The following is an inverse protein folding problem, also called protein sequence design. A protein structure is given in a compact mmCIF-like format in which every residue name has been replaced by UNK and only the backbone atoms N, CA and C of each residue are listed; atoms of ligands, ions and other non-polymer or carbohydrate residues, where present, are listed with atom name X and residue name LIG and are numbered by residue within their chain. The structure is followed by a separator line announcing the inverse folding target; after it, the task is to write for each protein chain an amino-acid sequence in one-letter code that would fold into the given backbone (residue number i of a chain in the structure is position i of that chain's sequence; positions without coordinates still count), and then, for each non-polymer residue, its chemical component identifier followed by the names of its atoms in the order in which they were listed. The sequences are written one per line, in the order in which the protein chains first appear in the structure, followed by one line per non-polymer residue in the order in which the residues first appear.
data_IF_597035519060
#
_entry.id   IF_597035519060
#
_cell.length_a   1.000
_cell.length_b   1.000
_cell.length_c   1.000
_cell.angle_alpha   90.00
_cell.angle_beta   90.00
_cell.angle_gamma   90.00
#
_symmetry.space_group_name_H-M   'P 1'
#
loop_
_entity.id
_entity.type
_entity.pdbx_description
1 polymer ?
#
# COMPACT_ATOMS: atom_id res chain seq x y z
N UNK A 1 53.94 -16.16 -32.97
CA UNK A 1 55.42 -15.46 -32.85
C UNK A 1 54.85 -14.01 -31.87
N UNK A 2 55.30 -14.16 -30.80
CA UNK A 2 56.14 -13.06 -30.36
C UNK A 2 57.12 -12.97 -30.60
N UNK A 3 57.92 -11.40 -30.66
CA UNK A 3 58.16 -10.99 -29.35
C UNK A 3 58.13 -9.32 -29.90
N UNK A 4 58.41 -8.42 -29.26
CA UNK A 4 59.19 -7.65 -27.88
C UNK A 4 58.46 -6.44 -27.48
N UNK A 5 57.72 -6.70 -25.86
CA UNK A 5 58.73 -6.41 -24.98
C UNK A 5 59.90 -4.79 -24.89
N UNK A 6 59.86 -3.98 -23.95
CA UNK A 6 60.62 -3.31 -23.54
C UNK A 6 60.22 -1.93 -22.83
N UNK A 7 61.08 -1.84 -21.96
CA UNK A 7 60.51 -1.44 -21.02
C UNK A 7 61.50 -0.08 -20.13
N UNK A 8 61.11 0.37 -18.62
CA UNK A 8 61.30 1.10 -17.78
C UNK A 8 62.32 2.27 -17.48
N UNK A 9 61.76 3.00 -16.43
CA UNK A 9 62.60 3.27 -15.22
C UNK A 9 61.54 4.37 -14.51
N UNK A 10 61.74 3.83 -12.95
CA UNK A 10 62.22 3.52 -11.90
C UNK A 10 63.49 5.03 -11.21
N UNK A 11 63.12 5.06 -9.80
CA UNK A 11 63.96 5.88 -8.96
C UNK A 11 63.31 7.12 -8.25
N UNK A 12 62.54 7.23 -7.29
CA UNK A 12 63.24 7.35 -5.64
C UNK A 12 63.48 8.38 -5.67
N UNK A 13 63.60 9.35 -4.40
CA UNK A 13 63.91 9.05 -2.77
C UNK A 13 63.68 10.74 -2.46
N UNK A 14 63.39 11.08 -1.23
CA UNK A 14 64.24 10.34 0.45
C UNK A 14 63.43 11.26 1.35
N UNK A 15 63.31 10.73 2.42
CA UNK A 15 62.63 11.20 3.78
C UNK A 15 64.36 12.28 3.73
N UNK A 16 63.90 13.43 4.70
CA UNK A 16 64.58 13.86 6.17
C UNK A 16 63.72 14.15 7.73
N UNK A 17 64.22 13.88 8.42
CA UNK A 17 63.69 14.04 9.39
C UNK A 17 65.05 15.18 9.90
N UNK A 18 64.26 15.96 10.69
CA UNK A 18 65.09 16.93 12.36
C UNK A 18 64.57 16.89 13.18
N UNK A 19 64.96 16.54 14.38
CA UNK A 19 64.18 16.39 15.83
C UNK A 19 65.02 18.11 16.45
N UNK A 20 64.06 18.15 17.75
CA UNK A 20 65.12 18.80 19.19
C UNK A 20 64.72 20.27 19.54
N UNK A 21 64.23 20.38 20.53
CA UNK A 21 64.50 21.00 21.99
C UNK A 21 64.88 22.45 21.42
N UNK A 22 63.99 22.94 23.19
CA UNK A 22 64.20 23.81 24.34
C UNK A 22 63.82 24.10 25.57
N UNK A 23 63.76 23.39 26.49
CA UNK A 23 63.11 23.82 28.05
C UNK A 23 63.49 25.03 28.40
N UNK A 24 62.81 25.92 29.48
CA UNK A 24 63.02 26.23 30.54
C UNK A 24 61.58 26.89 31.42
N UNK A 25 61.32 25.75 32.31
CA UNK A 25 61.31 26.53 33.70
C UNK A 25 60.81 27.95 34.14
N UNK A 26 59.85 28.03 34.94
CA UNK A 26 59.86 28.65 36.63
C UNK A 26 58.85 29.49 37.19
N UNK A 27 58.15 29.34 38.23
CA UNK A 27 57.36 30.36 39.35
C UNK A 27 56.21 29.82 40.06
N UNK A 28 55.60 29.28 40.55
CA UNK A 28 55.60 29.44 42.07
C UNK A 28 55.06 31.34 42.27
N UNK A 29 53.99 31.42 43.31
CA UNK A 29 53.64 31.09 44.76
C UNK A 29 52.31 31.30 44.69
N UNK A 30 51.80 31.09 45.62
CA UNK A 30 50.80 31.59 47.15
C UNK A 30 49.94 32.56 46.68
N UNK A 31 48.99 32.56 47.32
CA UNK A 31 47.90 33.46 49.00
C UNK A 31 46.51 32.82 48.61
N UNK A 32 45.49 32.46 49.17
CA UNK A 32 45.53 32.33 50.91
C UNK A 32 44.74 33.51 51.35
N UNK A 33 43.60 33.46 51.69
CA UNK A 33 42.56 33.98 52.98
C UNK A 33 41.62 35.35 51.99
N UNK A 34 40.74 35.17 52.84
CA UNK A 34 40.03 35.25 54.20
C UNK A 34 38.54 35.22 53.92
N UNK A 35 37.75 34.26 54.94
CA UNK A 35 36.22 34.24 54.87
C UNK A 35 36.28 36.19 56.19
N UNK A 36 34.48 36.27 56.16
CA UNK A 36 33.62 36.59 57.15
C UNK A 36 32.33 37.38 56.62
N UNK A 37 31.48 36.66 57.58
CA UNK A 37 30.56 37.06 58.45
C UNK A 37 29.28 38.20 58.12
N UNK A 38 28.25 37.66 58.89
CA UNK A 38 27.55 37.44 59.32
C UNK A 38 26.02 37.47 58.99
N UNK A 39 24.97 36.30 59.48
CA UNK A 39 24.14 36.65 60.37
C UNK A 39 22.87 37.90 60.52
N UNK A 40 22.04 38.52 60.20
CA UNK A 40 21.00 37.54 61.67
C UNK A 40 19.49 37.78 61.10
N UNK A 41 19.06 37.07 61.38
CA UNK A 41 17.19 36.33 62.53
C UNK A 41 16.18 37.72 61.67
N UNK A 42 14.95 37.11 61.41
CA UNK A 42 13.84 36.60 62.48
C UNK A 42 12.93 37.38 62.57
N UNK A 43 11.72 37.30 62.42
CA UNK A 43 10.53 36.25 62.59
C UNK A 43 8.90 36.67 62.29
N UNK A 44 7.68 35.49 62.26
CA UNK A 44 7.65 34.84 63.32
C UNK A 44 6.22 34.07 62.42
N UNK A 45 6.06 32.52 62.76
CA UNK A 45 4.81 32.18 63.41
C UNK A 45 3.79 32.63 63.49
N UNK A 46 2.64 32.29 63.69
CA UNK A 46 2.30 30.88 64.41
C UNK A 46 0.64 30.79 63.25
N UNK A 47 -0.12 29.90 63.38
CA UNK A 47 -0.54 28.77 64.26
C UNK A 47 -1.52 27.71 63.52
N UNK A 48 -1.22 26.38 63.06
CA UNK A 48 -2.07 25.25 64.17
C UNK A 48 -3.29 25.43 63.95
N UNK A 49 -4.51 24.13 63.69
CA UNK A 49 -3.71 22.39 63.99
C UNK A 49 -5.38 22.13 63.31
N UNK A 50 -5.22 20.36 63.33
CA UNK A 50 -6.19 19.54 63.86
C UNK A 50 -7.10 19.25 62.71
N UNK A 51 -7.03 17.93 61.68
CA UNK A 51 -7.39 16.63 62.03
C UNK A 51 -8.99 15.94 62.11
N UNK A 52 -9.01 15.46 61.23
CA UNK A 52 -10.15 14.28 61.75
C UNK A 52 -9.87 13.22 60.68
N UNK A 53 -9.11 11.81 61.10
CA UNK A 53 -8.99 10.59 60.82
C UNK A 53 -10.47 10.19 60.37
N UNK A 54 -11.19 9.39 59.67
CA UNK A 54 -11.79 8.16 59.95
C UNK A 54 -12.07 6.93 58.19
N UNK A 55 -11.30 6.05 58.39
CA UNK A 55 -11.17 4.78 57.48
C UNK A 55 -12.58 4.33 57.58
N UNK A 56 -12.90 3.79 56.13
CA UNK A 56 -13.58 2.57 56.48
C UNK A 56 -13.64 1.87 54.83
N UNK A 57 -13.74 0.66 54.22
CA UNK A 57 -13.99 -0.36 53.24
C UNK A 57 -14.68 0.20 51.85
N UNK A 58 -14.22 0.02 51.21
CA UNK A 58 -14.88 -0.69 49.63
C UNK A 58 -13.73 -1.35 49.33
N UNK A 59 -13.89 -2.72 49.68
CA UNK A 59 -14.03 -3.76 48.91
C UNK A 59 -14.41 -3.99 47.26
N UNK A 60 -14.22 -3.80 46.00
CA UNK A 60 -14.48 -4.58 44.80
C UNK A 60 -13.88 -5.22 44.49
N UNK A 61 -13.61 -6.62 44.50
CA UNK A 61 -13.37 -7.60 44.41
C UNK A 61 -13.79 -7.66 42.67
N UNK A 62 -12.44 -7.56 41.10
CA UNK A 62 -12.74 -7.94 40.27
C UNK A 62 -12.41 -9.40 39.58
N UNK A 63 -13.71 -10.50 40.34
CA UNK A 63 -13.04 -12.06 39.69
C UNK A 63 -13.17 -11.91 38.37
N UNK A 64 -11.91 -12.76 37.44
CA UNK A 64 -12.03 -12.87 35.88
C UNK A 64 -13.10 -13.73 35.47
N UNK A 65 -13.75 -13.76 35.01
CA UNK A 65 -14.72 -14.66 34.59
C UNK A 65 -14.21 -15.54 33.04
N UNK A 66 -13.97 -16.15 33.02
CA UNK A 66 -13.48 -17.62 32.09
C UNK A 66 -14.36 -17.75 31.71
N UNK A 67 -14.13 -18.04 29.70
CA UNK A 67 -14.87 -18.18 28.91
C UNK A 67 -16.09 -19.22 28.89
N UNK A 68 -17.19 -19.58 27.98
CA UNK A 68 -16.75 -19.56 26.19
C UNK A 68 -17.70 -19.25 25.05
N UNK A 69 -16.84 -19.01 23.66
CA UNK A 69 -18.17 -19.22 22.84
C UNK A 69 -19.05 -18.43 21.59
N UNK A 70 -18.97 -18.84 20.49
CA UNK A 70 -19.93 -18.72 19.67
C UNK A 70 -20.25 -17.10 19.14
N UNK A 71 -19.42 -16.64 18.36
CA UNK A 71 -20.69 -15.91 17.26
C UNK A 71 -19.80 -15.89 15.47
N UNK A 72 -20.88 -16.84 15.22
CA UNK A 72 -21.00 -16.75 13.88
C UNK A 72 -22.65 -17.07 13.79
N UNK A 73 -23.01 -15.94 13.40
CA UNK A 73 -24.23 -15.73 13.29
C UNK A 73 -24.37 -13.95 13.01
N UNK A 74 -23.83 -13.55 12.25
CA UNK A 74 -24.38 -11.91 11.92
C UNK A 74 -24.88 -11.71 10.17
N UNK A 75 -24.76 -12.34 9.04
CA UNK A 75 -24.38 -12.71 8.05
C UNK A 75 -26.32 -13.06 7.40
N UNK A 76 -26.47 -13.85 8.16
CA UNK A 76 -28.24 -14.34 8.08
C UNK A 76 -29.40 -13.46 7.62
N UNK A 77 -29.26 -11.90 8.46
CA UNK A 77 -30.56 -11.45 8.80
C UNK A 77 -30.42 -10.01 8.00
N UNK A 78 -29.49 -9.92 7.54
CA UNK A 78 -29.39 -8.74 6.26
C UNK A 78 -30.69 -9.04 4.95
N UNK A 79 -30.03 -10.53 4.63
CA UNK A 79 -30.41 -11.03 3.47
C UNK A 79 -32.23 -11.45 3.50
N UNK A 80 -33.28 -11.42 4.55
CA UNK A 80 -34.53 -11.40 4.63
C UNK A 80 -34.76 -10.02 4.64
N UNK A 81 -34.33 -9.31 5.08
CA UNK A 81 -34.74 -7.75 4.96
C UNK A 81 -34.96 -7.06 3.98
N UNK A 82 -34.04 -8.07 2.71
CA UNK A 82 -34.06 -7.33 1.35
C UNK A 82 -35.50 -7.99 -0.04
N UNK A 83 -35.64 -8.88 0.42
CA UNK A 83 -36.60 -9.89 0.13
C UNK A 83 -38.07 -9.58 0.48
N UNK A 84 -38.49 -8.19 1.04
CA UNK A 84 -40.16 -8.09 1.56
C UNK A 84 -40.52 -6.65 1.20
N UNK A 85 -39.74 -5.65 0.98
CA UNK A 85 -40.39 -4.44 0.95
C UNK A 85 -40.59 -4.21 -0.22
N UNK A 86 -42.57 -4.07 -0.48
CA UNK A 86 -42.82 -3.45 -1.89
C UNK A 86 -42.40 -1.90 -2.43
N UNK A 87 -42.52 -1.77 -3.24
CA UNK A 87 -41.82 -0.54 -4.32
C UNK A 87 -42.92 0.19 -4.40
N UNK A 88 -43.44 0.87 -3.28
CA UNK A 88 -44.22 2.17 -3.62
C UNK A 88 -43.57 3.46 -2.68
N UNK A 89 -42.73 3.21 -1.73
CA UNK A 89 -42.42 4.26 -1.24
C UNK A 89 -41.04 4.20 -0.83
N UNK A 90 -40.28 4.76 -1.93
CA UNK A 90 -38.88 5.19 -1.92
C UNK A 90 -38.95 6.90 -2.66
N UNK A 91 -38.24 7.88 -1.34
CA UNK A 91 -38.58 9.35 -2.36
C UNK A 91 -37.38 9.58 -3.58
N UNK A 92 -37.85 10.37 -4.15
CA UNK A 92 -36.61 10.54 -5.49
C UNK A 92 -35.45 11.28 -5.14
N UNK A 93 -34.93 11.62 -3.47
CA UNK A 93 -33.58 11.81 -3.33
C UNK A 93 -33.06 10.48 -2.67
N UNK A 94 -33.67 9.41 -1.99
CA UNK A 94 -33.00 8.24 -1.85
C UNK A 94 -32.40 7.40 -3.07
N UNK A 95 -33.20 7.76 -4.36
CA UNK A 95 -32.71 6.91 -5.51
C UNK A 95 -31.14 7.52 -5.40
N UNK A 96 -31.51 8.87 -5.69
CA UNK A 96 -29.79 9.40 -6.26
C UNK A 96 -29.18 9.24 -5.36
N UNK A 97 -29.25 8.93 -3.94
CA UNK A 97 -27.89 8.75 -3.09
C UNK A 97 -27.48 6.89 -3.48
N UNK A 98 -28.45 6.15 -3.73
CA UNK A 98 -28.36 5.41 -4.15
C UNK A 98 -27.07 4.70 -5.27
N UNK A 99 -27.79 5.54 -6.42
CA UNK A 99 -27.03 5.46 -7.78
C UNK A 99 -25.69 5.95 -7.63
N UNK A 100 -25.11 6.93 -6.67
CA UNK A 100 -23.54 6.92 -6.01
C UNK A 100 -22.88 6.21 -5.43
N UNK A 101 -23.60 5.24 -4.60
CA UNK A 101 -23.22 4.32 -4.12
C UNK A 101 -23.35 2.80 -4.36
N UNK A 102 -23.47 2.38 -5.67
CA UNK A 102 -23.58 1.56 -6.45
C UNK A 102 -22.46 0.97 -7.58
N UNK A 103 -21.27 1.72 -7.51
CA UNK A 103 -20.67 1.29 -8.70
C UNK A 103 -19.68 0.26 -8.03
N UNK A 104 -19.69 -0.05 -6.98
CA UNK A 104 -18.51 -0.76 -6.61
C UNK A 104 -18.78 -2.51 -6.55
N UNK A 105 -19.66 -2.78 -7.07
CA UNK A 105 -20.20 -4.52 -7.02
C UNK A 105 -21.09 -5.33 -7.65
N UNK A 106 -20.43 -4.92 -8.82
CA UNK A 106 -20.77 -5.63 -10.13
C UNK A 106 -19.40 -6.14 -10.87
N UNK A 107 -19.31 -7.51 -9.85
CA UNK A 107 -18.43 -8.48 -10.46
C UNK A 107 -18.88 -9.95 -10.19
N UNK A 108 -19.11 -10.63 -11.21
CA UNK A 108 -20.57 -11.68 -11.71
C UNK A 108 -21.96 -11.19 -11.77
N UNK A 109 -22.49 -11.87 -12.60
CA UNK A 109 -22.08 -13.05 -13.76
C UNK A 109 -21.98 -13.04 -15.39
N UNK A 110 -20.85 -12.97 -15.28
CA UNK A 110 -19.99 -13.28 -16.67
C UNK A 110 -20.18 -15.16 -16.84
N UNK A 111 -20.43 -15.63 -16.13
CA UNK A 111 -20.61 -17.06 -16.52
C UNK A 111 -21.95 -16.98 -16.57
N UNK A 112 -23.14 -16.95 -16.21
CA UNK A 112 -24.29 -16.82 -16.49
C UNK A 112 -24.70 -16.44 -18.38
N UNK A 113 -23.99 -15.36 -18.59
CA UNK A 113 -23.79 -14.57 -20.08
C UNK A 113 -23.08 -15.63 -21.45
N UNK A 114 -22.34 -16.01 -20.34
CA UNK A 114 -21.20 -17.19 -21.36
C UNK A 114 -22.33 -18.34 -22.33
N UNK A 115 -23.07 -18.87 -21.06
CA UNK A 115 -24.10 -20.03 -21.37
C UNK A 115 -25.19 -19.54 -21.94
N UNK A 116 -25.34 -18.49 -21.65
CA UNK A 116 -26.62 -18.22 -22.52
C UNK A 116 -26.53 -17.81 -23.93
N UNK A 117 -25.37 -17.72 -24.25
CA UNK A 117 -24.70 -17.16 -25.98
C UNK A 117 -24.34 -18.58 -26.26
N UNK A 118 -23.87 -19.18 -25.77
CA UNK A 118 -23.58 -21.04 -26.41
C UNK A 118 -24.78 -21.53 -26.39
N UNK A 119 -25.93 -21.05 -25.93
CA UNK A 119 -27.37 -21.86 -25.73
C UNK A 119 -28.42 -21.06 -27.38
N UNK A 120 -27.77 -19.69 -27.26
CA UNK A 120 -28.78 -19.00 -28.61
C UNK A 120 -28.07 -19.74 -29.71
N UNK A 121 -26.98 -19.83 -29.76
CA UNK A 121 -25.87 -20.19 -30.91
C UNK A 121 -26.13 -21.56 -31.15
N UNK A 122 -26.21 -23.06 -30.72
CA UNK A 122 -27.11 -24.19 -30.94
C UNK A 122 -28.31 -24.27 -31.26
N UNK A 123 -29.15 -23.33 -30.69
CA UNK A 123 -30.95 -23.16 -31.40
C UNK A 123 -30.81 -22.38 -33.14
N UNK A 124 -29.79 -22.04 -33.17
CA UNK A 124 -29.98 -21.39 -34.48
C UNK A 124 -29.65 -22.33 -35.86
N UNK A 125 -28.75 -23.22 -35.13
CA UNK A 125 -28.01 -24.36 -36.39
C UNK A 125 -29.53 -25.47 -36.72
N UNK A 126 -30.34 -25.77 -35.73
CA UNK A 126 -31.36 -26.75 -36.31
C UNK A 126 -32.50 -26.28 -36.80
N UNK A 127 -33.01 -25.34 -37.14
CA UNK A 127 -34.06 -24.82 -37.83
C UNK A 127 -33.95 -24.73 -39.27
N UNK A 128 -32.89 -25.23 -39.66
CA UNK A 128 -32.92 -25.20 -41.42
C UNK A 128 -32.85 -26.54 -42.39
N UNK A 129 -33.17 -28.11 -41.65
CA UNK A 129 -33.06 -28.56 -42.63
C UNK A 129 -34.63 -29.91 -41.92
N UNK A 130 -35.88 -29.73 -42.93
CA UNK A 130 -36.83 -30.11 -43.22
C UNK A 130 -37.71 -29.88 -44.63
N UNK A 131 -37.05 -30.92 -45.25
CA UNK A 131 -38.41 -31.15 -46.45
C UNK A 131 -38.80 -30.09 -47.69
N UNK A 132 -38.23 -30.62 -48.89
CA UNK A 132 -39.51 -31.16 -49.74
C UNK A 132 -38.46 -32.07 -50.88
N UNK A 133 -39.01 -32.77 -51.65
CA UNK A 133 -38.82 -34.02 -52.19
C UNK A 133 -39.82 -34.16 -53.10
N UNK A 134 -39.59 -33.48 -54.67
CA UNK A 134 -40.33 -34.44 -55.56
C UNK A 134 -39.52 -34.66 -56.77
N UNK A 135 -39.44 -35.48 -57.60
CA UNK A 135 -38.89 -36.11 -58.68
C UNK A 135 -39.28 -35.76 -60.13
N UNK A 136 -38.85 -35.80 -60.98
CA UNK A 136 -38.00 -35.15 -61.96
C UNK A 136 -39.22 -34.94 -63.63
N UNK A 137 -38.70 -34.31 -64.54
CA UNK A 137 -38.87 -34.06 -65.57
C UNK A 137 -37.83 -33.30 -66.44
N UNK A 138 -37.45 -33.98 -67.52
CA UNK A 138 -37.03 -33.90 -68.60
C UNK A 138 -36.11 -32.46 -69.18
N UNK A 139 -34.76 -32.60 -69.52
CA UNK A 139 -33.46 -32.05 -70.32
C UNK A 139 -34.39 -31.44 -71.28
N UNK A 140 -33.81 -29.93 -72.24
CA UNK A 140 -33.11 -30.26 -72.68
C UNK A 140 -31.89 -29.28 -72.63
N UNK A 141 -30.92 -29.82 -73.13
CA UNK A 141 -28.91 -28.90 -73.49
C UNK A 141 -29.17 -27.44 -74.08
N UNK A 142 -28.81 -26.87 -72.95
CA UNK A 142 -28.41 -25.27 -73.82
C UNK A 142 -27.37 -25.14 -73.21
N UNK A 143 -26.23 -25.60 -74.53
CA UNK A 143 -24.95 -24.86 -74.48
C UNK A 143 -24.90 -23.39 -74.52
N UNK A 144 -24.41 -22.69 -73.66
CA UNK A 144 -23.82 -21.04 -73.74
C UNK A 144 -23.91 -20.45 -72.45
N UNK A 145 -22.62 -19.74 -72.42
CA UNK A 145 -22.36 -18.85 -71.07
C UNK A 145 -21.72 -20.02 -69.83
N UNK A 146 -20.05 -20.61 -70.05
CA UNK A 146 -18.94 -20.38 -69.53
C UNK A 146 -18.49 -19.38 -70.46
N UNK A 147 -19.19 -17.82 -69.65
CA UNK A 147 -17.59 -17.07 -69.90
C UNK A 147 -18.32 -15.32 -68.50
N UNK A 148 -17.55 -15.13 -67.99
CA UNK A 148 -17.57 -14.34 -66.52
C UNK A 148 -17.61 -14.94 -65.51
N UNK A 149 -17.29 -16.07 -64.85
CA UNK A 149 -17.06 -16.49 -63.54
C UNK A 149 -16.15 -14.89 -63.34
N UNK A 150 -16.72 -14.17 -62.94
CA UNK A 150 -15.69 -12.63 -62.31
C UNK A 150 -15.33 -13.52 -60.85
N UNK A 151 -14.27 -13.74 -60.93
CA UNK A 151 -12.94 -13.42 -59.40
C UNK A 151 -13.41 -12.46 -58.84
N UNK A 152 -15.14 -13.09 -58.30
CA UNK A 152 -15.32 -12.10 -56.95
C UNK A 152 -13.91 -12.18 -55.66
N UNK A 153 -12.95 -11.57 -55.93
CA UNK A 153 -12.08 -11.36 -54.88
C UNK A 153 -12.25 -10.28 -54.40
N UNK A 154 -12.41 -10.53 -52.85
CA UNK A 154 -12.76 -9.54 -52.03
C UNK A 154 -11.63 -9.13 -51.27
N UNK A 155 -10.84 -8.11 -52.14
CA UNK A 155 -9.65 -7.62 -51.35
C UNK A 155 -9.85 -6.34 -50.75
N UNK A 156 -11.12 -5.59 -50.95
CA UNK A 156 -11.36 -4.10 -49.90
C UNK A 156 -11.90 -4.65 -48.62
N UNK A 157 -12.59 -5.76 -48.69
CA UNK A 157 -13.46 -6.43 -47.41
C UNK A 157 -12.04 -6.77 -46.57
N UNK A 158 -10.84 -7.40 -47.12
CA UNK A 158 -9.74 -8.01 -46.30
C UNK A 158 -8.75 -6.55 -46.05
N UNK A 159 -8.91 -5.65 -47.25
CA UNK A 159 -8.08 -4.79 -46.21
C UNK A 159 -8.84 -3.53 -45.71
N UNK A 160 -10.46 -3.53 -45.54
CA UNK A 160 -10.74 -2.37 -44.43
C UNK A 160 -10.96 -3.57 -43.04
N UNK A 161 -10.48 -4.29 -42.98
CA UNK A 161 -10.50 -5.74 -41.67
C UNK A 161 -8.94 -5.45 -41.16
N UNK A 162 -8.04 -5.63 -42.31
CA UNK A 162 -6.93 -5.52 -41.93
C UNK A 162 -6.39 -3.96 -41.50
N UNK A 163 -7.17 -3.40 -42.15
CA UNK A 163 -6.76 -1.36 -41.35
C UNK A 163 -7.16 -1.42 -39.90
N UNK A 164 -8.32 -1.81 -39.89
CA UNK A 164 -9.06 -1.67 -38.79
C UNK A 164 -8.50 -2.33 -37.78
N UNK A 165 -7.83 -3.61 -37.72
CA UNK A 165 -7.34 -4.73 -36.86
C UNK A 165 -5.77 -3.85 -36.50
N UNK A 166 -5.31 -3.65 -37.49
CA UNK A 166 -3.99 -2.82 -37.01
C UNK A 166 -4.09 -1.56 -36.41
N UNK A 167 -5.37 -0.65 -36.61
CA UNK A 167 -5.77 0.40 -35.31
C UNK A 167 -5.56 0.01 -33.93
N UNK A 168 -6.66 -0.94 -33.85
CA UNK A 168 -7.05 -1.62 -32.55
C UNK A 168 -5.70 -2.24 -31.69
N UNK A 169 -4.79 -2.93 -33.13
CA UNK A 169 -3.84 -3.28 -32.08
C UNK A 169 -2.96 -2.85 -31.65
N UNK A 170 -2.52 -1.77 -32.03
CA UNK A 170 -1.75 -0.77 -31.58
C UNK A 170 -2.04 0.23 -30.25
N UNK A 171 -3.66 0.43 -30.50
CA UNK A 171 -4.18 0.64 -28.98
C UNK A 171 -3.85 -0.58 -28.11
N UNK A 172 -4.45 -2.16 -28.12
CA UNK A 172 -3.73 -2.81 -27.67
C UNK A 172 -2.46 -3.02 -26.85
N UNK A 173 -1.46 -2.55 -27.83
CA UNK A 173 -0.08 -2.77 -27.63
C UNK A 173 0.00 -1.52 -26.73
N UNK A 174 -0.30 -0.78 -27.09
CA UNK A 174 0.00 0.28 -25.78
C UNK A 174 -0.93 0.22 -24.50
N UNK A 175 -1.89 -0.03 -24.02
CA UNK A 175 -2.53 -0.74 -22.77
C UNK A 175 -1.47 -1.67 -22.66
N UNK A 176 -1.18 -2.70 -23.38
CA UNK A 176 -0.13 -4.02 -22.54
C UNK A 176 0.94 -3.11 -22.21
N UNK A 177 1.98 -2.33 -22.68
CA UNK A 177 2.51 -1.53 -22.43
C UNK A 177 2.73 -0.91 -21.16
N UNK A 178 2.00 0.08 -20.72
CA UNK A 178 1.77 0.18 -19.75
C UNK A 178 1.07 -0.32 -18.33
N UNK A 179 0.09 -1.69 -18.98
CA UNK A 179 0.41 -2.51 -17.61
C UNK A 179 1.65 -3.25 -17.08
N UNK A 180 2.43 -3.65 -18.33
CA UNK A 180 3.44 -4.38 -18.11
C UNK A 180 5.11 -2.92 -17.13
N UNK A 181 4.71 -1.33 -17.57
CA UNK A 181 5.48 -0.72 -16.66
C UNK A 181 4.88 -0.77 -15.28
N UNK A 182 3.74 -0.68 -15.08
CA UNK A 182 2.67 -0.60 -13.40
C UNK A 182 3.51 -2.13 -13.12
N UNK A 183 3.35 -3.01 -13.41
CA UNK A 183 4.33 -4.35 -13.07
C UNK A 183 5.53 -3.97 -12.31
N UNK A 184 6.32 -3.63 -13.20
CA UNK A 184 7.44 -3.84 -13.02
C UNK A 184 7.97 -2.31 -11.92
N UNK A 185 7.31 -1.39 -11.61
CA UNK A 185 7.29 -0.83 -10.72
C UNK A 185 6.74 -1.25 -9.81
N UNK A 186 5.91 -1.99 -9.48
CA UNK A 186 5.33 -2.79 -8.13
C UNK A 186 6.38 -3.76 -7.58
N UNK A 187 6.52 -4.82 -8.57
CA UNK A 187 8.03 -5.13 -8.46
C UNK A 187 9.22 -4.34 -7.65
N UNK A 188 9.48 -3.25 -8.38
CA UNK A 188 10.71 -2.29 -8.04
C UNK A 188 10.71 -1.97 -6.50
N UNK A 189 9.70 -1.61 -6.30
CA UNK A 189 9.12 -1.30 -4.98
C UNK A 189 9.13 -2.67 -3.85
N UNK A 190 8.75 -3.61 -4.43
CA UNK A 190 8.61 -4.37 -3.50
C UNK A 190 10.47 -4.89 -2.97
N UNK A 191 10.57 -5.28 -4.13
CA UNK A 191 12.20 -5.07 -3.84
C UNK A 191 13.12 -4.21 -3.08
N UNK A 192 12.59 -3.06 -3.60
CA UNK A 192 13.66 -1.93 -2.86
C UNK A 192 13.20 -2.01 -1.56
N UNK A 193 12.00 -2.56 -1.12
CA UNK A 193 11.87 -2.61 0.24
C UNK A 193 11.91 -3.92 1.12
N UNK A 194 12.58 -4.91 0.17
CA UNK A 194 12.94 -6.02 1.33
C UNK A 194 14.80 -5.60 1.05
N UNK A 195 15.04 -5.04 0.27
CA UNK A 195 16.91 -5.04 0.23
C UNK A 195 17.16 -3.56 1.25
N UNK A 196 16.14 -2.96 1.44
CA UNK A 196 16.43 -1.67 2.29
C UNK A 196 16.20 -2.40 3.84
N UNK A 197 15.24 -3.36 3.84
CA UNK A 197 14.77 -3.84 5.33
C UNK A 197 16.04 -4.77 6.05
N UNK A 198 16.52 -5.62 4.98
CA UNK A 198 17.52 -6.47 4.90
C UNK A 198 18.66 -5.77 5.17
N UNK A 199 19.55 -4.30 4.74
CA UNK A 199 20.43 -4.01 4.69
C UNK A 199 20.77 -3.01 6.41
N UNK A 200 19.04 -2.66 6.70
CA UNK A 200 19.50 -1.77 8.22
C UNK A 200 19.02 -3.81 9.50
N UNK A 201 18.79 -4.71 8.90
CA UNK A 201 18.52 -5.60 9.85
C UNK A 201 19.80 -5.69 10.85
N UNK A 202 20.89 -5.40 10.51
CA UNK A 202 21.91 -5.56 11.32
C UNK A 202 21.82 -4.55 12.73
N UNK A 203 21.30 -3.11 12.34
CA UNK A 203 21.57 -1.90 12.93
C UNK A 203 20.52 -1.92 13.89
N UNK A 204 19.28 -2.51 13.51
CA UNK A 204 18.15 -2.47 14.24
C UNK A 204 18.21 -3.55 15.08
N UNK A 205 18.92 -4.58 15.22
CA UNK A 205 18.88 -6.01 16.15
C UNK A 205 20.20 -5.28 17.17
N UNK A 206 21.14 -4.18 16.14
CA UNK A 206 22.36 -3.83 17.53
C UNK A 206 21.20 -2.31 18.08
N UNK A 207 20.34 -1.59 18.07
CA UNK A 207 19.46 -0.64 18.23
C UNK A 207 18.56 -1.18 19.35
N UNK A 208 17.82 -2.24 18.78
CA UNK A 208 16.86 -3.17 20.16
C UNK A 208 17.51 -3.85 21.29
N UNK A 209 19.11 -4.26 21.10
CA UNK A 209 19.93 -4.83 21.73
C UNK A 209 20.63 -3.90 22.94
N UNK A 210 21.08 -2.41 22.51
CA UNK A 210 21.69 -1.93 22.94
C UNK A 210 20.32 -1.12 23.95
N UNK A 211 19.30 -0.74 23.79
CA UNK A 211 18.12 -0.97 24.12
C UNK A 211 17.66 -1.92 25.58
N UNK A 212 18.26 -3.49 25.89
CA UNK A 212 17.82 -4.34 26.69
C UNK A 212 19.15 -4.00 27.51
N UNK A 213 20.51 -3.80 26.95
CA UNK A 213 21.67 -3.40 28.10
C UNK A 213 21.06 -1.94 28.54
N UNK A 214 20.88 -1.34 28.01
CA UNK A 214 20.94 0.10 28.76
C UNK A 214 19.44 -0.51 30.10
N UNK A 215 18.68 -0.69 29.74
CA UNK A 215 17.41 -1.21 30.19
C UNK A 215 17.78 -1.76 31.56
N UNK A 216 19.05 -3.07 31.65
CA UNK A 216 19.16 -3.80 31.87
C UNK A 216 20.35 -2.96 33.60
N UNK A 217 20.58 -1.75 32.44
CA UNK A 217 21.65 -0.83 33.77
C UNK A 217 20.95 0.15 34.71
N UNK A 218 19.65 -0.42 34.47
CA UNK A 218 18.86 1.02 35.23
C UNK A 218 18.63 0.27 37.12
N UNK A 219 18.56 0.81 38.08
CA UNK A 219 18.19 0.51 39.33
C UNK A 219 16.58 -0.16 38.64
N UNK A 220 16.78 -1.09 39.91
CA UNK A 220 15.53 -2.50 40.17
C UNK A 220 14.38 -1.73 39.49
N UNK A 221 14.01 -0.42 40.63
CA UNK A 221 12.64 0.00 40.66
C UNK A 221 12.14 0.96 39.21
N UNK A 222 13.47 0.90 38.89
CA UNK A 222 13.20 2.14 37.17
C UNK A 222 12.86 0.61 35.99
N UNK A 223 13.79 -0.42 36.45
CA UNK A 223 13.43 -1.19 35.31
C UNK A 223 11.83 -2.10 35.58
N UNK A 224 11.50 -2.00 36.46
CA UNK A 224 10.11 -2.37 36.99
C UNK A 224 8.92 -1.63 36.44
N UNK A 225 9.08 0.01 36.33
CA UNK A 225 8.28 1.04 35.35
C UNK A 225 8.90 0.49 34.17
N UNK A 226 9.72 0.69 33.81
CA UNK A 226 9.74 0.96 32.58
C UNK A 226 9.85 -1.12 31.63
N UNK A 227 9.45 -2.05 32.26
CA UNK A 227 9.52 -3.55 31.65
C UNK A 227 8.08 -3.23 30.73
N UNK A 228 7.16 -2.47 30.66
CA UNK A 228 6.41 -2.79 29.89
C UNK A 228 6.29 -2.46 28.69
N UNK A 229 7.33 -1.16 28.80
CA UNK A 229 8.20 -0.16 27.26
C UNK A 229 9.20 -1.01 26.91
N UNK A 230 9.77 -1.82 27.53
CA UNK A 230 11.04 -2.65 26.80
C UNK A 230 10.12 -3.92 26.11
N UNK A 231 9.45 -4.40 27.09
CA UNK A 231 8.27 -5.68 26.00
C UNK A 231 8.00 -4.76 24.85
N UNK A 232 7.04 -3.75 24.67
CA UNK A 232 6.91 -3.06 23.40
C UNK A 232 8.14 -3.11 22.47
N UNK A 233 9.32 -2.57 22.69
CA UNK A 233 10.48 -2.78 21.63
C UNK A 233 10.52 -3.98 21.46
N UNK A 234 10.40 -5.10 21.94
CA UNK A 234 10.65 -6.31 21.64
C UNK A 234 9.38 -7.14 20.70
N UNK A 235 8.17 -6.50 20.73
CA UNK A 235 7.42 -7.06 20.47
C UNK A 235 7.62 -6.47 18.65
N UNK A 236 8.15 -4.94 18.63
CA UNK A 236 8.40 -4.73 17.22
C UNK A 236 9.34 -5.21 17.34
N UNK A 237 10.66 -5.47 17.97
CA UNK A 237 11.55 -6.95 17.03
C UNK A 237 11.37 -8.37 16.47
N UNK A 238 10.08 -8.52 17.09
CA UNK A 238 9.38 -9.86 16.47
C UNK A 238 8.72 -9.28 15.32
N UNK A 239 7.89 -8.07 14.99
CA UNK A 239 7.21 -7.47 13.70
C UNK A 239 8.34 -7.58 12.88
N UNK A 240 9.38 -6.99 12.98
CA UNK A 240 10.48 -7.07 12.16
C UNK A 240 10.76 -8.46 11.85
N UNK A 241 11.55 -9.02 12.21
CA UNK A 241 11.44 -10.24 12.24
C UNK A 241 11.05 -11.45 11.59
N UNK A 242 9.40 -10.84 11.56
CA UNK A 242 8.78 -11.03 10.59
C UNK A 242 8.12 -10.48 9.74
N UNK A 243 8.57 -9.72 9.68
CA UNK A 243 8.55 -8.83 7.78
C UNK A 243 9.75 -9.12 7.21
N UNK A 244 11.11 -9.38 7.89
CA UNK A 244 11.71 -10.24 7.03
C UNK A 244 11.98 -11.39 6.84
N UNK A 245 11.51 -12.00 6.98
CA UNK A 245 11.14 -13.61 6.83
C UNK A 245 9.88 -13.77 5.61
N UNK A 246 9.21 -12.69 5.57
CA UNK A 246 7.90 -12.42 4.51
C UNK A 246 7.86 -12.73 3.00
N UNK A 247 7.47 -13.60 2.39
CA UNK A 247 7.42 -13.73 0.91
C UNK A 247 6.27 -12.74 0.41
N UNK A 248 5.53 -12.39 0.84
CA UNK A 248 4.06 -11.40 0.33
C UNK A 248 3.77 -11.08 -0.87
N UNK A 249 5.48 -10.39 -0.71
CA UNK A 249 5.82 -8.89 -1.66
C UNK A 249 6.80 -9.50 -2.71
N UNK A 250 7.16 -10.92 -2.58
CA UNK A 250 8.31 -11.53 -3.43
C UNK A 250 7.63 -11.87 -5.09
N UNK A 251 7.52 -10.57 -5.73
CA UNK A 251 6.71 -11.12 -7.03
C UNK A 251 7.58 -11.33 -7.69
N UNK A 252 7.89 -12.73 -8.78
CA UNK A 252 8.73 -12.58 -10.15
C UNK A 252 8.39 -11.40 -11.08
N UNK A 253 9.38 -11.11 -11.59
CA UNK A 253 9.07 -9.99 -13.03
C UNK A 253 8.50 -10.62 -13.87
N UNK A 254 7.19 -10.56 -13.80
CA UNK A 254 6.47 -10.90 -15.09
C UNK A 254 6.10 -10.20 -16.04
N UNK A 255 6.84 -9.00 -16.22
CA UNK A 255 6.48 -7.82 -16.82
C UNK A 255 7.05 -7.84 -18.58
N UNK A 256 7.24 -9.18 -18.87
CA UNK A 256 7.27 -9.50 -20.18
C UNK A 256 6.09 -9.43 -20.98
N UNK A 257 6.19 -8.63 -22.08
CA UNK A 257 5.30 -8.17 -23.21
C UNK A 257 4.55 -9.36 -23.54
N UNK A 258 3.16 -9.96 -23.72
CA UNK A 258 2.44 -10.70 -24.18
C UNK A 258 2.13 -10.62 -25.52
N UNK A 259 2.63 -11.28 -26.78
CA UNK A 259 2.46 -11.49 -27.63
C UNK A 259 1.12 -11.18 -28.24
N UNK A 260 0.68 -10.25 -28.62
CA UNK A 260 -0.88 -10.13 -28.93
C UNK A 260 -1.15 -10.44 -30.83
N UNK A 261 -2.14 -11.32 -30.73
CA UNK A 261 -2.56 -12.37 -31.65
C UNK A 261 -3.13 -10.98 -33.24
N UNK A 262 -2.58 -10.56 -33.83
CA UNK A 262 -3.37 -10.48 -35.19
C UNK A 262 -3.85 -10.92 -36.36
N UNK A 263 -4.77 -10.50 -36.77
CA UNK A 263 -5.51 -10.66 -38.46
C UNK A 263 -4.25 -11.06 -39.62
N UNK A 264 -4.04 -11.66 -40.51
CA UNK A 264 -3.22 -11.86 -41.07
C UNK A 264 -4.11 -12.46 -42.63
N UNK A 265 -3.47 -11.29 -43.76
CA UNK A 265 -3.79 -11.73 -45.21
C UNK A 265 -4.13 -12.75 -45.51
N UNK A 266 -2.93 -13.80 -45.03
CA UNK A 266 -3.41 -15.24 -45.74
C UNK A 266 -4.10 -16.19 -45.05
N UNK A 267 -4.89 -16.07 -43.85
CA UNK A 267 -5.59 -16.38 -43.13
C UNK A 267 -7.25 -15.80 -43.32
N UNK A 268 -7.36 -14.50 -44.01
CA UNK A 268 -8.40 -13.61 -44.47
C UNK A 268 -9.01 -14.34 -45.51
N UNK A 269 -7.97 -14.77 -46.62
CA UNK A 269 -7.99 -15.22 -48.08
C UNK A 269 -8.25 -16.65 -47.86
N UNK A 270 -7.91 -17.56 -46.85
CA UNK A 270 -7.88 -18.65 -46.92
C UNK A 270 -9.57 -18.80 -46.45
N UNK A 271 -10.37 -18.06 -45.55
CA UNK A 271 -11.38 -18.32 -44.99
C UNK A 271 -12.54 -17.51 -46.14
N UNK A 272 -12.08 -16.96 -46.61
CA UNK A 272 -13.12 -16.40 -47.81
C UNK A 272 -13.23 -17.39 -49.37
N UNK A 273 -12.12 -18.03 -49.41
CA UNK A 273 -11.77 -18.40 -50.69
C UNK A 273 -12.88 -19.45 -51.44
N UNK A 274 -13.69 -19.82 -50.49
CA UNK A 274 -15.28 -21.16 -51.50
C UNK A 274 -16.22 -20.05 -51.29
N UNK A 275 -16.39 -18.41 -50.96
CA UNK A 275 -17.22 -17.69 -50.93
C UNK A 275 -17.58 -17.20 -52.25
N UNK A 276 -18.80 -17.02 -52.35
CA UNK A 276 -19.52 -16.27 -53.65
C UNK A 276 -20.02 -15.52 -53.36
N UNK A 277 -20.57 -15.21 -52.24
CA UNK A 277 -21.55 -13.71 -51.54
C UNK A 277 -20.77 -12.57 -50.57
N UNK A 278 -20.72 -11.40 -51.19
CA UNK A 278 -20.29 -10.64 -50.44
C UNK A 278 -20.54 -10.30 -48.80
N UNK A 279 -21.83 -10.43 -48.53
CA UNK A 279 -22.44 -10.41 -47.39
C UNK A 279 -21.88 -11.71 -46.87
N UNK A 280 -21.63 -12.74 -47.05
CA UNK A 280 -21.44 -13.89 -46.45
C UNK A 280 -19.84 -13.95 -46.06
N UNK A 281 -18.88 -13.69 -47.10
CA UNK A 281 -17.59 -12.92 -46.98
C UNK A 281 -17.32 -12.29 -45.62
N UNK A 282 -18.21 -11.34 -45.62
CA UNK A 282 -18.10 -10.04 -44.87
C UNK A 282 -18.31 -10.60 -43.51
N UNK A 283 -19.75 -11.28 -43.34
CA UNK A 283 -19.80 -12.33 -42.17
C UNK A 283 -18.55 -13.23 -41.34
N UNK A 284 -17.94 -13.62 -42.03
CA UNK A 284 -16.75 -14.68 -42.07
C UNK A 284 -15.93 -13.87 -41.44
N UNK A 285 -15.25 -12.67 -42.38
CA UNK A 285 -14.13 -11.99 -41.76
C UNK A 285 -14.54 -11.06 -40.39
N UNK A 286 -15.70 -10.56 -40.20
CA UNK A 286 -16.52 -9.67 -39.10
C UNK A 286 -15.86 -11.15 -37.91
N UNK A 287 -16.42 -11.93 -38.12
CA UNK A 287 -16.25 -13.13 -36.98
C UNK A 287 -14.72 -13.29 -36.75
N UNK A 288 -13.89 -13.76 -37.18
CA UNK A 288 -12.80 -13.63 -37.54
C UNK A 288 -12.27 -12.67 -36.59
N UNK A 289 -12.67 -11.39 -37.43
CA UNK A 289 -11.67 -10.38 -36.36
C UNK A 289 -12.28 -10.08 -35.23
N UNK A 290 -13.66 -10.06 -34.84
CA UNK A 290 -13.98 -10.31 -33.22
C UNK A 290 -13.01 -11.70 -32.58
N UNK A 291 -13.48 -12.57 -32.94
CA UNK A 291 -12.39 -13.25 -32.56
C UNK A 291 -10.82 -13.05 -32.01
N UNK A 292 -10.36 -12.33 -32.85
CA UNK A 292 -9.00 -11.98 -32.58
C UNK A 292 -9.10 -10.94 -31.35
N UNK A 293 -9.95 -10.28 -31.49
CA UNK A 293 -10.24 -8.50 -30.78
C UNK A 293 -10.50 -9.42 -29.35
N UNK A 294 -11.14 -10.88 -29.27
CA UNK A 294 -11.49 -11.69 -28.10
C UNK A 294 -10.26 -11.80 -26.92
N UNK A 295 -9.33 -12.34 -28.06
CA UNK A 295 -7.78 -12.92 -27.86
C UNK A 295 -7.53 -11.79 -27.09
N UNK A 296 -7.19 -10.92 -28.05
CA UNK A 296 -6.17 -9.33 -27.57
C UNK A 296 -7.24 -8.89 -25.94
N UNK A 297 -8.19 -8.93 -26.27
CA UNK A 297 -8.61 -8.38 -25.15
C UNK A 297 -8.31 -9.35 -23.57
N UNK A 298 -8.44 -10.15 -24.00
CA UNK A 298 -8.64 -11.43 -23.16
C UNK A 298 -6.53 -11.32 -22.60
N UNK A 299 -5.55 -11.09 -23.24
CA UNK A 299 -4.60 -11.19 -23.05
C UNK A 299 -4.13 -9.51 -22.07
N UNK A 300 -4.54 -8.78 -22.67
CA UNK A 300 -4.73 -7.15 -22.34
C UNK A 300 -5.07 -7.28 -21.04
N UNK A 301 -6.25 -7.82 -20.31
CA UNK A 301 -6.70 -7.60 -19.25
C UNK A 301 -6.43 -8.61 -18.57
N UNK A 302 -5.80 -10.03 -18.77
CA UNK A 302 -4.75 -10.53 -17.87
C UNK A 302 -3.55 -9.95 -17.28
N UNK A 303 -3.05 -8.96 -18.01
CA UNK A 303 -1.49 -8.50 -17.77
C UNK A 303 -2.31 -7.17 -16.97
N UNK A 304 -3.04 -6.79 -17.20
CA UNK A 304 -3.94 -5.29 -16.41
C UNK A 304 -4.02 -6.01 -14.82
N UNK A 305 -4.97 -7.06 -14.62
CA UNK A 305 -5.31 -8.06 -13.50
C UNK A 305 -4.08 -8.21 -12.54
N UNK A 306 -3.18 -8.69 -13.16
CA UNK A 306 -1.92 -8.83 -12.81
C UNK A 306 -1.21 -7.66 -12.12
N UNK A 307 -1.03 -6.77 -12.86
CA UNK A 307 -0.49 -5.42 -12.51
C UNK A 307 -1.81 -4.93 -10.90
N UNK A 308 -2.73 -4.94 -11.16
CA UNK A 308 -3.57 -4.69 -10.31
C UNK A 308 -3.61 -5.68 -8.91
N UNK A 309 -3.18 -7.22 -9.14
CA UNK A 309 -2.82 -8.25 -8.14
C UNK A 309 -1.78 -7.33 -7.16
N UNK A 310 -0.86 -7.08 -8.02
CA UNK A 310 0.64 -6.52 -7.37
C UNK A 310 0.83 -5.36 -6.45
N UNK A 311 -0.15 -3.93 -7.53
CA UNK A 311 -0.35 -2.91 -6.18
C UNK A 311 -1.43 -3.37 -5.23
N UNK A 312 -2.19 -4.52 -5.15
CA UNK A 312 -2.85 -4.82 -3.91
C UNK A 312 -2.44 -5.31 -2.81
N UNK A 313 -1.50 -5.90 -3.30
CA UNK A 313 -0.51 -7.06 -2.34
C UNK A 313 0.55 -5.84 -1.79
N UNK A 314 1.21 -5.35 -2.62
CA UNK A 314 2.09 -4.35 -2.11
C UNK A 314 1.44 -3.50 -1.53
N UNK A 315 0.47 -2.62 -1.35
CA UNK A 315 -0.56 -1.99 -0.48
C UNK A 315 -0.93 -2.79 0.60
N UNK A 316 -1.43 -3.85 0.74
CA UNK A 316 -1.92 -4.30 1.95
C UNK A 316 -0.61 -4.73 2.57
N UNK A 317 0.67 -5.07 1.99
CA UNK A 317 1.53 -5.34 2.90
C UNK A 317 2.00 -4.45 3.69
N UNK A 318 2.09 -2.97 3.18
CA UNK A 318 2.71 -1.92 3.58
C UNK A 318 1.97 -1.59 4.75
N UNK A 319 0.36 -1.40 4.51
CA UNK A 319 -0.70 -0.70 5.70
C UNK A 319 -0.67 -1.86 6.38
N UNK A 320 -0.32 -3.45 6.22
CA UNK A 320 -0.73 -4.34 7.59
C UNK A 320 0.69 -5.16 8.23
N UNK A 321 1.82 -4.86 7.59
CA UNK A 321 2.68 -4.88 8.39
C UNK A 321 3.84 -4.43 8.55
N UNK A 322 3.99 -3.18 7.50
CA UNK A 322 4.99 -1.95 7.85
C UNK A 322 4.60 -0.88 8.60
N UNK A 323 3.38 -0.22 8.27
CA UNK A 323 3.13 0.89 9.43
C UNK A 323 2.37 0.31 10.65
N UNK A 324 2.01 -0.79 10.75
CA UNK A 324 1.63 -1.13 12.42
C UNK A 324 2.92 -1.03 13.23
N UNK A 325 4.17 -1.31 12.54
CA UNK A 325 5.50 -1.40 13.30
C UNK A 325 5.78 -0.06 13.70
N UNK A 326 5.67 1.25 12.71
CA UNK A 326 5.73 2.77 13.09
C UNK A 326 4.56 3.04 14.07
N UNK A 327 3.45 2.65 13.72
CA UNK A 327 2.45 2.74 14.91
C UNK A 327 2.68 2.48 16.49
N UNK A 328 3.63 1.35 16.72
CA UNK A 328 3.83 0.91 17.96
C UNK A 328 5.30 1.83 18.28
N UNK A 329 6.25 2.12 17.59
CA UNK A 329 7.56 3.12 17.20
C UNK A 329 6.82 4.40 18.18
N UNK A 330 6.14 5.06 16.85
CA UNK A 330 5.51 6.26 17.58
C UNK A 330 4.13 6.69 18.89
N UNK A 331 3.51 5.76 19.49
CA UNK A 331 3.14 5.39 20.30
C UNK A 331 3.63 4.93 21.50
N UNK A 332 4.65 4.02 21.41
CA UNK A 332 5.67 4.06 22.04
C UNK A 332 6.62 5.09 23.12
N UNK A 333 7.18 6.08 21.78
CA UNK A 333 7.31 7.21 21.77
C UNK A 333 7.14 8.07 22.83
N UNK A 334 6.27 8.48 22.40
CA UNK A 334 4.68 9.67 23.12
C UNK A 334 4.37 9.00 24.94
N UNK A 335 4.16 7.72 24.72
CA UNK A 335 4.23 7.25 26.39
C UNK A 335 5.44 7.04 27.11
N UNK A 336 6.76 6.66 26.16
CA UNK A 336 8.08 6.91 26.99
C UNK A 336 8.16 8.46 27.69
N UNK A 337 7.94 8.89 26.17
CA UNK A 337 8.11 10.37 27.09
C UNK A 337 7.91 11.13 28.06
N UNK A 338 6.40 10.86 28.22
CA UNK A 338 5.87 11.39 29.90
C UNK A 338 6.40 10.60 31.20
N UNK A 339 7.41 9.64 30.87
CA UNK A 339 8.10 8.99 32.05
C UNK A 339 9.40 9.82 32.39
N UNK A 340 10.09 10.47 31.51
CA UNK A 340 10.73 11.32 31.97
C UNK A 340 10.51 12.00 32.92
N UNK A 341 9.17 12.69 33.02
CA UNK A 341 8.48 13.91 34.17
C UNK A 341 8.62 12.80 35.67
N UNK A 342 8.59 11.51 35.50
CA UNK A 342 8.81 10.98 36.76
C UNK A 342 10.08 10.69 37.68
N UNK A 343 11.19 10.94 36.74
CA UNK A 343 12.51 10.30 36.79
C UNK A 343 13.08 11.38 38.12
N UNK A 344 13.43 10.55 39.21
CA UNK A 344 14.04 11.92 40.21
C UNK A 344 15.62 12.71 39.75
N UNK A 345 14.90 14.06 39.44
CA UNK A 345 15.51 14.82 39.86
C UNK A 345 17.28 15.00 40.16
N UNK A 346 17.47 14.47 40.74
CA UNK A 346 19.03 14.47 41.65
C UNK A 346 19.95 13.48 40.63
N UNK A 347 19.40 12.60 40.15
CA UNK A 347 20.28 11.57 39.24
C UNK A 347 20.57 11.83 37.64
N UNK A 348 21.46 12.64 37.25
CA UNK A 348 21.85 12.66 36.16
C UNK A 348 22.45 11.58 35.06
N UNK A 349 23.53 10.19 35.86
CA UNK A 349 23.38 9.43 35.34
C UNK A 349 21.90 8.57 34.80
N UNK A 350 21.47 8.19 35.52
CA UNK A 350 20.03 7.83 35.22
C UNK A 350 19.17 8.68 34.00
N UNK A 351 19.32 10.25 34.45
CA UNK A 351 18.34 10.72 33.18
C UNK A 351 19.38 10.48 32.09
N UNK A 352 20.38 10.37 31.51
CA UNK A 352 21.20 10.54 30.55
C UNK A 352 21.16 9.00 29.72
N UNK A 353 20.81 7.68 31.04
CA UNK A 353 20.88 6.48 30.11
C UNK A 353 19.03 6.67 30.26
N UNK A 354 18.38 6.78 30.84
CA UNK A 354 17.11 7.01 30.21
C UNK A 354 17.19 7.71 28.41
N UNK A 355 17.76 9.25 28.65
CA UNK A 355 17.34 10.00 27.11
C UNK A 355 17.67 8.78 26.14
N UNK A 356 19.03 8.13 25.95
CA UNK A 356 19.67 6.94 25.45
C UNK A 356 18.84 5.84 25.31
N UNK A 357 18.27 5.57 26.39
CA UNK A 357 17.08 4.59 25.94
C UNK A 357 15.89 4.51 24.94
N UNK A 358 15.43 6.69 25.14
CA UNK A 358 14.48 6.71 24.56
C UNK A 358 14.71 7.17 23.20
N UNK A 359 15.84 7.21 22.92
CA UNK A 359 16.60 7.79 21.79
C UNK A 359 16.52 6.49 20.31
N UNK A 360 15.90 4.99 21.27
CA UNK A 360 15.97 4.06 20.37
C UNK A 360 14.49 4.25 19.58
N UNK A 361 13.54 4.83 20.28
CA UNK A 361 12.55 4.81 19.49
C UNK A 361 12.76 6.04 17.91
N UNK A 362 13.54 7.06 18.48
CA UNK A 362 14.33 7.93 17.72
C UNK A 362 14.92 7.60 15.83
N UNK A 363 15.42 6.62 16.87
CA UNK A 363 16.55 5.78 15.48
C UNK A 363 15.72 4.84 14.74
N UNK A 364 14.85 4.02 15.46
CA UNK A 364 13.86 3.42 14.70
C UNK A 364 12.84 4.44 13.59
N UNK A 365 12.57 5.22 13.92
CA UNK A 365 11.51 5.88 13.32
C UNK A 365 12.53 6.62 12.16
N UNK A 366 13.34 6.80 12.42
CA UNK A 366 14.67 7.43 11.72
C UNK A 366 14.78 6.62 10.27
N UNK A 367 15.14 5.13 10.83
CA UNK A 367 14.98 4.20 9.59
C UNK A 367 13.76 3.49 8.76
N UNK A 368 12.65 4.21 9.77
CA UNK A 368 11.75 3.55 9.09
C UNK A 368 11.18 4.92 8.05
N UNK A 369 11.53 6.13 8.35
CA UNK A 369 11.00 7.06 7.16
C UNK A 369 12.09 6.80 6.47
N UNK A 370 13.47 6.59 6.39
CA UNK A 370 13.59 6.67 4.93
C UNK A 370 13.51 5.41 4.34
N UNK A 371 13.06 4.50 5.06
CA UNK A 371 12.18 2.88 4.44
C UNK A 371 11.42 3.65 3.50
N UNK A 372 10.54 4.20 3.77
CA UNK A 372 8.86 4.89 3.51
C UNK A 372 9.26 5.92 2.12
N UNK A 373 10.30 6.38 2.15
CA UNK A 373 10.84 7.66 1.22
C UNK A 373 11.21 6.73 0.14
N UNK A 374 12.44 5.70 0.73
CA UNK A 374 12.96 5.19 -0.75
C UNK A 374 11.42 4.36 -1.64
N UNK A 375 10.63 4.05 -1.09
CA UNK A 375 9.44 3.39 -2.08
C UNK A 375 8.52 4.20 -1.83
N UNK A 376 8.47 5.47 -2.10
CA UNK A 376 7.75 6.40 -2.32
C UNK A 376 6.36 6.46 -1.25
N UNK A 377 6.51 6.31 -0.26
CA UNK A 377 5.11 6.76 0.77
C UNK A 377 5.42 7.58 2.04
N UNK A 378 4.75 8.66 1.98
CA UNK A 378 5.17 9.35 2.80
C UNK A 378 4.05 9.88 3.82
N UNK A 379 3.99 10.55 5.29
CA UNK A 379 3.51 10.78 6.30
C UNK A 379 2.39 12.12 5.98
N UNK A 380 1.01 11.86 5.71
CA UNK A 380 -0.07 12.66 5.38
C UNK A 380 0.06 14.00 6.64
N UNK A 381 0.02 14.92 5.52
CA UNK A 381 0.18 16.62 6.88
C UNK A 381 -1.30 16.55 7.04
N UNK A 382 -1.44 16.18 8.19
CA UNK A 382 -2.95 16.70 8.72
C UNK A 382 -3.25 18.25 9.01
N UNK A 383 -3.98 19.06 8.76
CA UNK A 383 -4.13 20.20 8.76
C UNK A 383 -5.17 20.48 9.97
N UNK A 384 -4.46 20.56 11.17
CA UNK A 384 -5.70 20.92 12.63
C UNK A 384 -5.99 22.70 12.33
N UNK A 385 -7.77 22.26 12.83
CA UNK A 385 -8.58 23.51 12.78
C UNK A 385 -8.86 23.73 11.06
N UNK A 386 -8.92 22.50 10.02
CA UNK A 386 -9.33 22.91 8.88
C UNK A 386 -10.23 21.98 8.80
N UNK A 387 -11.43 22.03 7.49
CA UNK A 387 -12.77 21.09 7.67
C UNK A 387 -12.28 19.67 7.11
N UNK A 388 -13.08 18.83 7.64
CA UNK A 388 -13.14 17.21 7.00
C UNK A 388 -13.15 17.48 6.09
N UNK A 389 -11.49 16.48 5.40
CA UNK A 389 -11.53 16.06 4.00
C UNK A 389 -11.39 14.20 4.04
N UNK A 390 -13.35 13.83 3.63
CA UNK A 390 -12.96 12.45 3.73
C UNK A 390 -12.61 11.51 3.15
N UNK A 391 -11.58 12.04 2.11
CA UNK A 391 -10.67 11.20 1.28
C UNK A 391 -9.49 10.81 2.00
N UNK A 392 -8.72 11.84 2.85
CA UNK A 392 -7.47 11.89 3.54
C UNK A 392 -8.07 11.35 4.94
N UNK A 393 -9.05 11.70 5.85
CA UNK A 393 -8.85 11.72 7.31
C UNK A 393 -10.24 10.64 7.42
N UNK A 394 -10.52 9.77 8.22
CA UNK A 394 -11.32 9.00 8.85
C UNK A 394 -11.72 9.42 10.36
N UNK A 395 -13.25 9.44 10.56
CA UNK A 395 -13.02 10.28 12.03
C UNK A 395 -12.90 9.25 13.16
N UNK A 396 -12.88 9.14 14.29
CA UNK A 396 -12.32 8.22 15.18
C UNK A 396 -13.04 8.65 16.29
N UNK A 397 -13.16 9.65 16.92
CA UNK A 397 -14.13 10.33 17.53
C UNK A 397 -14.31 11.84 17.17
N UNK A 398 -15.83 12.03 18.28
CA UNK A 398 -15.98 13.48 18.21
C UNK A 398 -16.09 14.15 19.19
N UNK A 399 -15.52 15.35 19.24
CA UNK A 399 -15.36 16.17 20.50
C UNK A 399 -15.63 17.71 20.42
N UNK A 400 -16.24 18.64 21.65
CA UNK A 400 -15.98 20.19 21.40
C UNK A 400 -15.83 20.39 21.58
N UNK A 401 -15.36 21.45 21.03
CA UNK A 401 -14.08 22.61 20.74
C UNK A 401 -14.81 23.79 20.32
N UNK A 402 -15.01 24.65 22.06
CA UNK A 402 -15.65 26.09 21.30
C UNK A 402 -14.41 27.15 20.31
N UNK A 403 -13.13 26.87 20.46
CA UNK A 403 -12.36 27.67 19.70
C UNK A 403 -12.32 26.92 18.28
N UNK A 404 -12.88 25.71 17.98
CA UNK A 404 -13.08 25.32 16.16
C UNK A 404 -14.56 25.23 15.28
N UNK A 405 -14.49 25.74 14.68
CA UNK A 405 -15.92 24.96 13.53
C UNK A 405 -16.19 23.52 13.90
N UNK A 406 -17.78 23.49 14.05
CA UNK A 406 -17.97 22.38 13.39
C UNK A 406 -17.51 21.46 12.49
N UNK A 407 -17.59 20.17 11.83
CA UNK A 407 -16.41 19.43 11.13
C UNK A 407 -15.36 20.22 10.66
N UNK A 408 -14.59 20.38 11.83
CA UNK A 408 -13.08 20.28 11.39
C UNK A 408 -12.45 19.39 12.58
N UNK A 409 -10.92 19.53 12.22
CA UNK A 409 -9.76 18.73 12.53
C UNK A 409 -9.71 19.02 13.64
N UNK A 410 -10.11 18.44 14.63
CA UNK A 410 -9.27 18.57 16.70
C UNK A 410 -8.29 18.09 16.88
N UNK A 411 -7.62 17.46 16.46
CA UNK A 411 -6.33 16.40 16.67
C UNK A 411 -6.04 15.30 15.68
N UNK A 412 -5.26 14.54 15.63
CA UNK A 412 -4.78 13.26 15.32
C UNK A 412 -4.37 12.50 16.10
N UNK A 413 -4.90 10.96 16.04
CA UNK A 413 -4.84 10.12 16.90
C UNK A 413 -3.59 8.94 16.15
N UNK A 414 -3.89 8.70 14.80
CA UNK A 414 -2.96 8.10 13.89
C UNK A 414 -2.31 8.72 12.49
N UNK A 415 -0.76 8.47 12.69
CA UNK A 415 -0.68 8.81 11.39
C UNK A 415 -1.20 8.49 9.88
N UNK A 416 -1.70 9.01 9.41
CA UNK A 416 -2.65 8.87 7.96
C UNK A 416 -0.89 8.56 6.82
N UNK A 417 -0.99 8.15 5.65
CA UNK A 417 0.36 7.66 4.67
C UNK A 417 -0.36 7.74 3.18
N UNK A 418 0.23 8.44 2.73
CA UNK A 418 0.37 8.62 1.07
C UNK A 418 1.15 7.93 0.34
N UNK A 419 1.29 7.60 -1.22
CA UNK A 419 1.79 6.99 -2.09
C UNK A 419 1.98 7.88 -2.66
N UNK A 420 3.03 7.93 -3.62
CA UNK A 420 2.98 8.60 -4.87
C UNK A 420 3.40 7.48 -5.80
N UNK A 421 2.50 7.88 -7.38
CA UNK A 421 2.72 6.93 -8.59
C UNK A 421 3.74 7.79 -9.92
N UNK A 422 4.37 7.69 -10.71
CA UNK A 422 4.76 8.47 -11.61
C UNK A 422 3.57 8.70 -12.64
N UNK A 423 2.92 7.80 -12.77
CA UNK A 423 1.49 8.22 -13.63
C UNK A 423 0.88 8.99 -13.41
N UNK A 424 0.64 9.21 -11.91
CA UNK A 424 -0.34 10.20 -10.96
C UNK A 424 0.68 11.82 -10.73
N UNK A 425 -0.27 12.73 -10.88
CA UNK A 425 -0.39 13.84 -10.65
C UNK A 425 -0.54 14.47 -9.34
N UNK A 426 -0.89 13.49 -8.10
CA UNK A 426 -1.07 13.75 -7.20
C UNK A 426 -0.96 12.39 -6.29
N UNK A 427 -0.46 12.24 -4.82
CA UNK A 427 -0.13 11.32 -4.27
C UNK A 427 -1.72 10.88 -3.76
N UNK A 428 -1.49 9.15 -3.13
CA UNK A 428 -2.73 8.53 -3.29
C UNK A 428 -2.53 8.01 -1.75
N UNK A 429 -3.66 7.73 -1.48
CA UNK A 429 -4.33 7.75 0.04
C UNK A 429 -3.24 6.02 0.18
N UNK A 430 -2.32 5.74 0.94
CA UNK A 430 -2.40 4.58 1.20
C UNK A 430 -3.19 4.06 2.40
N UNK A 431 -3.33 4.99 3.52
CA UNK A 431 -3.68 5.01 4.53
C UNK A 431 -4.71 6.23 5.25
N UNK A 432 -5.80 5.96 5.56
CA UNK A 432 -6.34 7.95 5.86
C UNK A 432 -5.32 7.86 7.33
N UNK A 433 -5.35 9.24 8.07
CA UNK A 433 -5.27 9.45 9.23
C UNK A 433 -6.38 9.55 9.67
N UNK A 434 -6.41 8.75 11.51
CA UNK A 434 -7.56 9.12 12.20
C UNK A 434 -7.47 10.65 12.89
N UNK A 435 -8.80 10.66 12.92
CA UNK A 435 -8.50 11.98 13.71
C UNK A 435 -9.69 12.20 14.47
N UNK A 436 -9.91 13.42 15.33
CA UNK A 436 -11.21 13.83 16.11
C UNK A 436 -11.35 14.64 15.65
N UNK A 437 -13.04 14.85 15.63
CA UNK A 437 -13.44 15.99 15.00
C UNK A 437 -14.18 16.87 15.75
N UNK A 438 -14.39 18.03 15.73
CA UNK A 438 -15.38 18.87 16.37
C UNK A 438 -16.93 18.97 15.97
N UNK A 439 -17.18 18.63 17.06
CA UNK A 439 -19.05 18.96 17.53
C UNK A 439 -19.32 19.31 18.31
N UNK A 440 -19.54 20.91 18.22
CA UNK A 440 -19.99 22.09 19.50
C UNK A 440 -21.77 21.56 19.18
N UNK A 441 -22.44 21.27 20.71
CA UNK A 441 -23.55 21.51 20.61
C UNK A 441 -24.25 22.95 20.55
N UNK A 442 -25.23 22.93 19.74
CA UNK A 442 -25.66 23.92 18.88
C UNK A 442 -26.21 24.91 19.79
N UNK A 443 -25.85 25.68 20.03
CA UNK A 443 -25.92 26.91 21.83
C UNK A 443 -27.55 27.81 20.88
#
# INVERSE_FOLDING_TARGET
MNPEESPEQAVSTSLSSSELDSTATIGEELSEQQAHSAEEQSSSLSTEERIHDATLDSCLEQKPLTHPEVIAESDGLIQEKINKTTLSEISPLEIQNLQEASIIRLVLPTQTLLVKIEKQIINEEEETITLATEEPEKIPQRESLLDEQSEIKFPDLIEQALAKDKAELEQDKQELKIHAQKIQQWTQRGKTLKQTLKANEERIEQILSDSRKIQGSLPHHLQEQFQGRQQGLDLIGKMLNRLLESTEIDTDDNSELLELPSLSQPDLMTLIEAEQLEQSAEKLIKNKSKEVGIQRWQLVTQQRDLAEQYRKNWLHFVERKVLPILDGINEGQQHAETLISQLPKDNAEQEDNFKHWLQTYSDLQELFSQLLRDIKVYPMQVNIGKSMDYLRYEPFDVQPDSTLNNECVKEEIRQGYEYEIETEKEPLVLRPALVVVVKNDQG
#
